data_IF_737405454917
#
_entry.id   IF_737405454917
#
_cell.length_a   1.000
_cell.length_b   1.000
_cell.length_c   1.000
_cell.angle_alpha   90.00
_cell.angle_beta   90.00
_cell.angle_gamma   90.00
#
_symmetry.space_group_name_H-M   'P 1'
#
loop_
_entity.id
_entity.type
_entity.pdbx_description
1 polymer ?
#
# COMPACT_ATOMS: atom_id res chain seq x y z
N UNK A 1 -66.62 -33.02 -16.29
CA UNK A 1 -67.68 -32.61 -16.99
C UNK A 1 -67.26 -32.58 -18.55
N UNK A 2 -67.30 -33.26 -19.44
CA UNK A 2 -67.39 -33.55 -21.12
C UNK A 2 -66.43 -32.34 -21.57
N UNK A 3 -65.94 -32.75 -22.77
CA UNK A 3 -65.07 -33.69 -23.60
C UNK A 3 -64.97 -33.47 -24.80
N UNK A 4 -63.76 -34.40 -25.33
CA UNK A 4 -62.82 -34.14 -26.60
C UNK A 4 -63.77 -33.75 -27.89
N UNK A 5 -62.68 -33.54 -28.86
CA UNK A 5 -63.27 -33.06 -30.27
C UNK A 5 -63.06 -32.50 -30.95
N UNK A 6 -62.21 -32.31 -32.32
CA UNK A 6 -61.72 -32.81 -33.27
C UNK A 6 -61.72 -31.94 -34.38
N UNK A 7 -60.90 -32.48 -35.42
CA UNK A 7 -60.53 -32.33 -36.95
C UNK A 7 -61.24 -31.52 -37.82
N UNK A 8 -60.39 -30.37 -38.29
CA UNK A 8 -60.08 -30.65 -39.92
C UNK A 8 -61.11 -30.66 -40.49
N UNK A 9 -61.00 -30.11 -41.99
CA UNK A 9 -60.09 -29.64 -42.94
C UNK A 9 -60.42 -28.43 -43.99
N UNK A 10 -59.77 -28.58 -44.76
CA UNK A 10 -59.82 -28.63 -46.64
C UNK A 10 -60.47 -26.87 -47.27
N UNK A 11 -59.87 -26.29 -48.08
CA UNK A 11 -60.13 -25.97 -49.13
C UNK A 11 -59.35 -24.31 -49.59
N UNK A 12 -57.73 -23.86 -50.37
CA UNK A 12 -57.31 -24.51 -51.35
C UNK A 12 -57.24 -23.43 -52.26
N UNK A 13 -56.08 -23.06 -52.63
CA UNK A 13 -55.74 -22.03 -54.05
C UNK A 13 -55.53 -20.45 -53.47
N UNK A 14 -55.29 -19.64 -54.02
CA UNK A 14 -53.68 -19.86 -55.28
C UNK A 14 -52.57 -18.57 -54.65
N UNK A 15 -51.16 -19.12 -55.95
CA UNK A 15 -50.47 -18.22 -56.88
C UNK A 15 -49.42 -17.37 -55.39
N UNK A 16 -48.42 -17.47 -55.11
CA UNK A 16 -46.57 -17.33 -56.00
C UNK A 16 -46.66 -16.11 -55.52
N UNK A 17 -45.30 -15.92 -54.55
CA UNK A 17 -43.86 -15.29 -55.30
C UNK A 17 -42.95 -15.37 -53.64
N UNK A 18 -42.09 -15.54 -53.97
CA UNK A 18 -40.79 -15.39 -53.75
C UNK A 18 -40.45 -14.88 -52.03
N UNK A 19 -40.55 -16.23 -51.19
CA UNK A 19 -38.98 -15.83 -50.25
C UNK A 19 -38.12 -17.02 -50.23
N UNK A 20 -37.02 -17.45 -50.37
CA UNK A 20 -35.81 -18.55 -49.92
C UNK A 20 -35.80 -18.30 -48.68
N UNK A 21 -35.92 -19.92 -47.65
CA UNK A 21 -35.33 -19.88 -46.50
C UNK A 21 -34.02 -20.30 -46.52
N UNK A 22 -33.04 -19.58 -46.01
CA UNK A 22 -31.55 -19.84 -45.86
C UNK A 22 -31.43 -21.01 -44.62
N UNK A 23 -31.32 -22.32 -45.04
CA UNK A 23 -31.21 -23.35 -44.19
C UNK A 23 -29.24 -22.98 -43.58
N UNK A 24 -29.43 -22.53 -42.87
CA UNK A 24 -27.69 -23.08 -42.26
C UNK A 24 -28.05 -24.48 -41.51
N UNK A 25 -27.56 -25.71 -42.32
CA UNK A 25 -26.83 -26.83 -41.68
C UNK A 25 -26.28 -26.48 -40.55
N UNK A 26 -26.09 -26.66 -39.30
CA UNK A 26 -24.80 -26.59 -38.04
C UNK A 26 -24.49 -27.76 -38.47
N UNK A 27 -23.25 -28.23 -39.02
CA UNK A 27 -22.32 -29.05 -39.03
C UNK A 27 -21.74 -28.72 -37.48
N UNK A 28 -22.31 -29.60 -36.80
CA UNK A 28 -21.18 -29.90 -35.19
C UNK A 28 -20.24 -30.72 -35.91
N UNK A 29 -19.09 -29.07 -36.26
CA UNK A 29 -17.19 -29.98 -35.82
C UNK A 29 -16.83 -29.85 -34.83
N UNK A 30 -16.92 -31.54 -34.46
CA UNK A 30 -16.71 -32.50 -32.55
C UNK A 30 -14.65 -31.83 -33.15
N UNK A 31 -14.74 -30.80 -32.53
CA UNK A 31 -13.17 -30.44 -32.24
C UNK A 31 -12.42 -30.93 -30.90
N UNK A 32 -12.38 -31.81 -30.91
CA UNK A 32 -11.90 -32.62 -29.88
C UNK A 32 -10.48 -33.21 -29.93
N UNK A 33 -9.78 -32.11 -30.62
CA UNK A 33 -8.03 -32.08 -30.64
C UNK A 33 -7.25 -31.84 -29.14
N UNK A 34 -6.84 -32.92 -28.53
CA UNK A 34 -6.37 -32.34 -27.26
C UNK A 34 -4.74 -30.86 -27.84
N UNK A 35 -5.10 -29.71 -27.04
CA UNK A 35 -4.21 -29.25 -27.79
C UNK A 35 -2.49 -30.16 -26.78
N UNK A 36 -1.47 -30.18 -27.72
CA UNK A 36 -0.53 -30.67 -27.17
C UNK A 36 0.44 -29.88 -27.43
N UNK A 37 0.48 -28.87 -26.33
CA UNK A 37 1.72 -28.48 -25.94
C UNK A 37 2.86 -28.94 -25.98
N UNK A 38 3.68 -28.82 -26.59
CA UNK A 38 4.76 -29.11 -26.96
C UNK A 38 5.55 -29.04 -25.50
N UNK A 39 5.72 -30.35 -25.19
CA UNK A 39 6.48 -30.88 -24.30
C UNK A 39 8.30 -30.21 -24.22
N UNK A 40 8.65 -28.91 -24.09
CA UNK A 40 9.53 -28.81 -23.81
C UNK A 40 10.64 -29.61 -22.53
N UNK A 41 11.53 -30.44 -23.30
CA UNK A 41 12.59 -30.76 -21.78
C UNK A 41 12.81 -29.77 -20.74
N UNK A 42 12.46 -28.96 -20.10
CA UNK A 42 12.33 -28.21 -18.86
C UNK A 42 12.79 -26.39 -19.99
N UNK A 43 11.94 -26.08 -19.55
CA UNK A 43 12.03 -24.27 -19.67
C UNK A 43 13.30 -23.71 -18.87
N UNK A 44 14.51 -23.37 -19.36
CA UNK A 44 15.74 -22.73 -18.73
C UNK A 44 15.21 -21.97 -17.27
N UNK A 45 15.62 -22.21 -16.25
CA UNK A 45 15.36 -21.71 -14.75
C UNK A 45 16.38 -20.53 -14.92
N UNK A 46 15.30 -19.27 -14.67
CA UNK A 46 15.84 -18.21 -14.53
C UNK A 46 15.82 -18.08 -12.74
N UNK A 47 17.62 -17.61 -12.74
CA UNK A 47 17.97 -17.31 -11.34
C UNK A 47 17.03 -15.98 -11.15
N UNK A 48 17.20 -15.11 -11.83
CA UNK A 48 16.77 -13.80 -11.20
C UNK A 48 15.15 -13.50 -11.50
N UNK A 49 14.41 -14.42 -12.20
CA UNK A 49 12.90 -14.23 -11.90
C UNK A 49 12.12 -16.01 -11.11
N UNK A 50 12.74 -16.94 -11.39
CA UNK A 50 12.32 -17.83 -10.40
C UNK A 50 13.23 -18.19 -9.35
N UNK A 51 14.76 -18.35 -9.24
CA UNK A 51 15.08 -18.67 -7.64
C UNK A 51 15.10 -17.67 -7.19
N UNK A 52 15.24 -16.57 -7.07
CA UNK A 52 15.02 -15.50 -6.43
C UNK A 52 13.56 -14.94 -5.59
N UNK A 53 12.11 -15.86 -6.36
CA UNK A 53 11.50 -15.76 -6.25
C UNK A 53 11.01 -16.65 -4.70
N UNK A 54 11.71 -18.08 -5.26
CA UNK A 54 11.46 -18.87 -4.36
C UNK A 54 12.66 -18.89 -2.68
N UNK A 55 13.41 -17.92 -3.22
CA UNK A 55 14.04 -17.70 -1.97
C UNK A 55 13.38 -16.61 -1.00
N UNK A 56 12.49 -16.27 -2.06
CA UNK A 56 11.78 -14.92 -0.87
C UNK A 56 10.48 -15.75 -0.47
N UNK A 57 9.33 -16.12 -1.34
CA UNK A 57 8.80 -17.07 -1.26
C UNK A 57 8.47 -18.00 0.59
N UNK A 58 9.89 -18.46 0.47
CA UNK A 58 10.28 -19.30 1.98
C UNK A 58 10.85 -18.89 2.72
N UNK A 59 10.78 -17.29 2.20
CA UNK A 59 11.14 -16.36 3.67
C UNK A 59 12.65 -16.55 4.28
N UNK A 60 13.54 -17.14 2.73
CA UNK A 60 15.13 -17.38 3.67
C UNK A 60 16.04 -15.75 3.26
N UNK A 61 15.48 -14.94 2.60
CA UNK A 61 16.00 -13.69 2.11
C UNK A 61 15.48 -13.07 3.26
N UNK A 62 14.12 -12.95 4.42
CA UNK A 62 13.60 -12.38 5.48
C UNK A 62 15.16 -11.54 6.22
N UNK A 63 14.51 -10.06 7.18
CA UNK A 63 15.64 -10.30 7.98
C UNK A 63 15.36 -10.32 8.91
N UNK A 64 14.44 -11.67 9.48
CA UNK A 64 14.88 -12.69 10.53
C UNK A 64 15.45 -13.62 10.25
N UNK A 65 16.04 -14.08 9.06
CA UNK A 65 16.58 -15.27 8.17
C UNK A 65 18.39 -14.47 8.18
N UNK A 66 18.33 -15.47 6.71
CA UNK A 66 19.79 -14.91 6.42
C UNK A 66 19.50 -13.88 5.45
N UNK A 67 18.78 -12.82 5.32
CA UNK A 67 18.66 -11.55 4.93
C UNK A 67 18.58 -10.40 5.80
N UNK A 68 19.04 -10.84 7.21
CA UNK A 68 19.76 -9.63 8.25
C UNK A 68 20.67 -9.16 7.89
N UNK A 69 21.00 -8.17 8.57
CA UNK A 69 22.59 -7.20 8.36
C UNK A 69 24.18 -8.06 8.38
N UNK A 70 23.80 -9.09 9.16
CA UNK A 70 24.89 -9.88 9.63
C UNK A 70 24.82 -11.33 8.80
N UNK A 71 23.58 -11.72 7.86
CA UNK A 71 23.31 -13.15 7.62
C UNK A 71 23.36 -14.15 9.03
N UNK A 72 22.96 -15.56 9.03
CA UNK A 72 22.89 -16.48 9.37
C UNK A 72 24.21 -17.34 9.26
N UNK A 73 24.63 -18.42 10.03
CA UNK A 73 25.81 -19.50 10.32
C UNK A 73 26.44 -19.22 8.89
N UNK A 74 27.27 -18.17 8.89
CA UNK A 74 28.04 -17.40 7.42
C UNK A 74 27.19 -17.64 6.13
N UNK A 75 26.03 -17.31 5.87
CA UNK A 75 25.22 -17.82 4.78
C UNK A 75 24.30 -15.77 5.10
N UNK A 76 24.43 -15.46 4.33
CA UNK A 76 23.92 -13.81 3.87
C UNK A 76 23.55 -13.78 2.57
N UNK A 77 22.08 -13.51 2.41
CA UNK A 77 21.44 -13.03 1.58
C UNK A 77 20.97 -11.68 1.46
N UNK A 78 20.70 -11.00 0.55
CA UNK A 78 20.45 -9.15 0.22
C UNK A 78 19.16 -9.41 0.99
N UNK A 79 18.34 -8.70 1.65
CA UNK A 79 17.44 -8.40 2.38
C UNK A 79 16.06 -8.61 1.32
N UNK A 80 14.76 -9.40 1.37
CA UNK A 80 14.14 -9.58 0.47
C UNK A 80 14.15 -9.83 -0.95
N UNK A 81 15.83 -10.08 -1.33
CA UNK A 81 16.40 -10.49 -2.57
C UNK A 81 16.41 -9.35 -3.51
N UNK A 82 16.95 -8.13 -2.67
CA UNK A 82 17.25 -6.90 -3.62
C UNK A 82 18.48 -6.85 -4.03
N UNK A 83 19.73 -7.58 -4.05
CA UNK A 83 20.82 -7.26 -4.98
C UNK A 83 20.90 -8.75 -5.42
N UNK A 84 20.40 -9.63 -6.41
CA UNK A 84 20.21 -10.91 -7.12
C UNK A 84 21.96 -11.22 -7.33
N UNK A 85 22.55 -9.94 -7.88
CA UNK A 85 24.03 -10.39 -8.38
C UNK A 85 25.05 -10.73 -7.40
N UNK A 86 24.48 -10.23 -5.61
CA UNK A 86 25.23 -10.69 -4.61
C UNK A 86 24.37 -11.85 -4.55
N UNK A 87 23.72 -12.16 -4.18
CA UNK A 87 23.19 -13.45 -3.96
C UNK A 87 23.66 -14.56 -4.99
N UNK A 88 23.65 -14.25 -5.79
CA UNK A 88 23.80 -15.27 -7.00
C UNK A 88 25.44 -15.99 -6.26
N UNK A 89 26.32 -15.01 -6.24
CA UNK A 89 27.38 -15.21 -5.72
C UNK A 89 27.82 -15.84 -4.33
N UNK A 90 26.92 -15.16 -3.56
CA UNK A 90 26.75 -16.05 -2.29
C UNK A 90 26.33 -17.31 -2.35
N UNK A 91 25.83 -17.72 -3.26
CA UNK A 91 25.02 -19.01 -3.33
C UNK A 91 25.46 -20.30 -3.93
N UNK A 92 26.80 -19.92 -5.06
CA UNK A 92 27.46 -20.48 -5.92
C UNK A 92 28.65 -20.23 -5.49
N UNK A 93 29.45 -19.80 -4.82
CA UNK A 93 30.97 -19.00 -4.79
C UNK A 93 31.19 -18.95 -3.27
N UNK A 94 30.53 -18.28 -2.62
CA UNK A 94 31.03 -18.42 -1.31
C UNK A 94 31.33 -19.54 -0.24
N UNK A 95 32.46 -18.84 0.79
CA UNK A 95 32.72 -20.47 1.23
C UNK A 95 32.88 -21.88 0.51
N UNK A 96 33.81 -21.40 -0.71
CA UNK A 96 34.45 -22.47 -1.75
C UNK A 96 33.40 -23.39 -2.30
N UNK A 97 32.15 -22.47 -2.64
CA UNK A 97 31.09 -23.13 -3.26
C UNK A 97 30.34 -24.42 -2.04
N UNK A 98 30.79 -24.24 -0.84
CA UNK A 98 30.26 -25.21 -0.08
C UNK A 98 28.12 -25.56 -0.01
N UNK A 99 27.60 -24.62 -1.00
CA UNK A 99 26.83 -24.76 -0.39
C UNK A 99 25.79 -25.66 -1.62
N UNK A 100 25.96 -25.66 -2.75
CA UNK A 100 26.06 -26.53 -4.01
C UNK A 100 26.37 -27.54 -4.71
N UNK A 101 25.97 -28.37 -4.69
CA UNK A 101 26.76 -29.66 -5.60
C UNK A 101 26.10 -29.80 -7.04
N UNK A 102 26.83 -29.29 -7.94
CA UNK A 102 26.17 -29.11 -9.25
C UNK A 102 26.41 -30.76 -9.62
N UNK A 103 26.96 -31.64 -9.24
CA UNK A 103 27.46 -32.99 -9.95
C UNK A 103 26.11 -34.00 -9.21
N UNK A 104 25.59 -33.70 -7.70
CA UNK A 104 24.66 -34.55 -6.95
C UNK A 104 23.69 -32.98 -6.33
N UNK A 105 22.80 -32.79 -7.08
CA UNK A 105 21.91 -31.24 -7.10
C UNK A 105 20.81 -31.49 -5.87
N UNK A 106 20.78 -32.75 -5.35
CA UNK A 106 19.58 -32.91 -4.06
C UNK A 106 20.78 -32.94 -3.04
N UNK A 107 22.08 -33.16 -3.23
CA UNK A 107 22.66 -33.08 -1.74
C UNK A 107 23.30 -31.41 -1.35
N UNK A 108 23.34 -30.60 -2.41
CA UNK A 108 23.15 -29.10 -2.43
C UNK A 108 21.96 -28.78 -0.74
N UNK A 109 23.14 -28.06 -0.32
CA UNK A 109 22.66 -27.68 1.52
C UNK A 109 21.60 -26.58 0.87
N UNK A 110 21.86 -25.84 -0.15
CA UNK A 110 20.39 -25.07 -0.49
C UNK A 110 19.12 -25.91 -0.17
N UNK A 111 19.42 -27.56 -0.80
CA UNK A 111 18.30 -28.32 -1.21
C UNK A 111 17.76 -28.79 0.34
N UNK A 112 18.64 -29.50 0.96
CA UNK A 112 18.97 -30.17 2.65
C UNK A 112 18.47 -29.04 3.55
N UNK A 113 18.82 -28.23 4.01
CA UNK A 113 18.45 -27.50 4.84
C UNK A 113 16.62 -27.02 5.06
N UNK A 114 16.67 -26.63 3.62
CA UNK A 114 15.35 -25.78 4.11
C UNK A 114 14.11 -27.17 3.75
N UNK A 115 14.56 -28.12 3.56
CA UNK A 115 13.78 -29.56 3.48
C UNK A 115 13.78 -30.23 4.69
N UNK A 116 14.84 -29.86 5.64
CA UNK A 116 15.00 -30.61 6.77
C UNK A 116 15.59 -31.93 6.89
N UNK A 117 16.16 -31.85 5.91
CA UNK A 117 16.87 -33.58 5.03
C UNK A 117 18.58 -33.54 6.04
N UNK A 118 18.95 -32.31 6.44
CA UNK A 118 19.97 -32.01 7.15
C UNK A 118 19.68 -30.78 8.39
N UNK A 119 19.95 -30.55 9.47
CA UNK A 119 19.38 -29.59 10.86
C UNK A 119 19.48 -28.30 10.21
N UNK A 120 18.51 -27.49 10.58
CA UNK A 120 18.09 -26.19 10.24
C UNK A 120 17.64 -25.34 11.14
N UNK A 121 18.47 -24.47 11.67
CA UNK A 121 17.27 -24.13 12.72
C UNK A 121 16.24 -23.10 12.20
N UNK A 122 16.02 -22.67 11.08
CA UNK A 122 14.97 -22.05 10.21
C UNK A 122 13.57 -23.25 9.90
N UNK A 123 14.00 -24.67 10.59
CA UNK A 123 12.89 -25.77 10.32
C UNK A 123 12.19 -25.60 9.17
N UNK A 124 11.49 -26.72 8.62
CA UNK A 124 10.95 -26.38 7.20
C UNK A 124 10.35 -25.47 6.56
N UNK A 125 10.61 -25.09 5.24
CA UNK A 125 10.30 -23.76 4.18
C UNK A 125 9.70 -24.59 3.17
N UNK A 126 10.01 -25.11 2.73
CA UNK A 126 9.72 -26.18 1.64
C UNK A 126 9.92 -27.85 1.54
N UNK A 127 8.73 -28.62 0.93
CA UNK A 127 8.73 -29.93 0.89
C UNK A 127 9.89 -30.16 -0.17
N UNK A 128 10.51 -31.50 0.14
CA UNK A 128 11.02 -32.21 -1.60
C UNK A 128 9.63 -32.35 -2.37
N UNK A 129 9.57 -32.46 -3.74
CA UNK A 129 9.32 -32.64 -5.14
C UNK A 129 7.87 -31.40 -4.85
N UNK A 130 7.99 -29.93 -4.20
CA UNK A 130 7.29 -29.22 -4.13
C UNK A 130 7.56 -27.79 -5.13
N UNK A 131 7.37 -27.01 -5.87
CA UNK A 131 7.61 -26.03 -6.76
C UNK A 131 9.11 -25.72 -6.55
N UNK A 132 9.07 -25.32 -5.46
CA UNK A 132 10.61 -24.38 -4.77
C UNK A 132 11.47 -25.72 -5.09
N UNK A 133 11.13 -26.26 -4.36
CA UNK A 133 12.14 -27.54 -4.60
C UNK A 133 12.87 -28.33 -6.11
N UNK A 134 11.77 -28.17 -7.20
CA UNK A 134 11.86 -28.54 -8.27
C UNK A 134 12.77 -27.16 -9.22
N UNK A 135 12.26 -25.84 -8.73
CA UNK A 135 12.91 -25.26 -9.36
C UNK A 135 14.59 -24.88 -8.99
N UNK A 136 15.12 -24.69 -7.56
CA UNK A 136 16.14 -24.79 -7.48
C UNK A 136 17.03 -25.79 -7.71
N UNK A 137 16.48 -27.42 -7.86
CA UNK A 137 17.11 -28.68 -8.34
C UNK A 137 17.25 -28.56 -9.82
N UNK A 138 16.80 -27.75 -10.54
CA UNK A 138 16.75 -28.12 -11.79
C UNK A 138 17.66 -26.90 -12.23
N UNK A 139 17.56 -25.36 -11.70
CA UNK A 139 18.63 -24.18 -11.54
C UNK A 139 20.23 -24.91 -11.44
N UNK A 140 20.42 -25.70 -10.50
CA UNK A 140 21.82 -26.27 -9.91
C UNK A 140 21.92 -27.54 -10.97
N UNK A 141 21.03 -28.62 -11.40
CA UNK A 141 21.35 -29.49 -12.57
C UNK A 141 22.00 -28.80 -13.98
N UNK A 142 21.09 -27.61 -14.26
CA UNK A 142 21.50 -26.87 -15.30
C UNK A 142 22.86 -25.85 -15.47
N UNK A 143 23.59 -26.19 -14.06
CA UNK A 143 24.63 -25.79 -14.47
C UNK A 143 24.40 -24.03 -13.78
N UNK A 144 23.50 -23.81 -12.74
CA UNK A 144 23.23 -22.50 -11.98
C UNK A 144 23.77 -21.55 -12.92
N UNK A 145 23.05 -21.09 -14.05
CA UNK A 145 23.11 -20.11 -15.03
C UNK A 145 22.56 -19.09 -14.09
N UNK A 146 23.64 -17.83 -14.55
CA UNK A 146 23.78 -16.18 -13.77
C UNK A 146 22.41 -15.53 -14.62
N UNK A 147 21.86 -15.62 -15.58
CA UNK A 147 20.97 -14.97 -16.84
C UNK A 147 21.24 -13.22 -16.64
N UNK A 148 22.27 -13.32 -16.32
CA UNK A 148 22.76 -11.46 -16.31
C UNK A 148 22.41 -11.04 -17.46
N UNK A 149 21.62 -9.94 -17.80
CA UNK A 149 21.72 -9.48 -19.38
C UNK A 149 20.49 -10.20 -20.19
N UNK A 150 20.61 -11.20 -20.28
CA UNK A 150 19.46 -12.36 -21.24
C UNK A 150 18.00 -12.49 -20.11
N UNK A 151 18.04 -12.54 -18.64
CA UNK A 151 16.93 -12.29 -18.46
C UNK A 151 15.60 -11.08 -18.39
N UNK A 152 14.55 -11.62 -19.12
CA UNK A 152 13.38 -10.35 -18.70
C UNK A 152 13.13 -9.68 -17.44
N UNK A 153 13.54 -8.53 -17.43
CA UNK A 153 13.25 -7.58 -16.06
C UNK A 153 11.55 -8.00 -16.00
N UNK A 154 11.47 -7.77 -14.35
CA UNK A 154 9.48 -7.67 -14.03
C UNK A 154 9.64 -6.16 -14.00
N UNK A 155 8.21 -6.18 -14.49
CA UNK A 155 8.11 -4.23 -15.35
C UNK A 155 7.15 -4.01 -13.62
N UNK A 156 5.82 -5.21 -13.88
CA UNK A 156 4.81 -4.61 -12.81
C UNK A 156 4.18 -6.06 -12.62
N UNK A 157 3.70 -5.87 -11.03
CA UNK A 157 2.62 -6.96 -10.80
C UNK A 157 1.18 -6.40 -11.35
N UNK A 158 0.23 -6.77 -11.34
CA UNK A 158 -1.08 -7.09 -11.25
C UNK A 158 -1.63 -8.41 -10.36
N UNK A 159 -2.48 -7.36 -9.09
CA UNK A 159 -3.24 -8.23 -8.33
C UNK A 159 -4.34 -8.23 -8.48
N UNK A 160 -5.18 -9.32 -8.21
CA UNK A 160 -6.73 -9.45 -8.97
C UNK A 160 -7.37 -10.10 -7.16
N UNK A 161 -8.63 -9.75 -6.65
CA UNK A 161 -8.83 -8.04 -6.52
C UNK A 161 -8.25 -7.50 -5.66
N UNK A 162 -7.72 -5.94 -6.48
CA UNK A 162 -7.12 -5.00 -5.41
C UNK A 162 -8.01 -4.91 -4.14
N UNK A 163 -9.04 -4.60 -4.22
CA UNK A 163 -10.15 -4.70 -3.02
C UNK A 163 -11.45 -5.30 -3.17
N UNK A 164 -11.83 -5.69 -2.40
CA UNK A 164 -12.54 -6.73 -1.89
C UNK A 164 -13.49 -6.78 -0.44
N UNK A 165 -14.81 -6.48 -0.36
CA UNK A 165 -15.65 -6.45 0.84
C UNK A 165 -16.10 -7.82 0.64
N UNK A 166 -16.25 -8.78 1.54
CA UNK A 166 -16.58 -10.10 1.74
C UNK A 166 -17.52 -10.02 3.13
N UNK A 167 -18.82 -10.42 2.37
CA UNK A 167 -19.85 -10.04 3.80
C UNK A 167 -19.90 -11.36 4.00
N UNK A 168 -20.15 -11.82 5.19
CA UNK A 168 -20.78 -13.24 5.72
C UNK A 168 -22.04 -14.34 5.01
N UNK A 169 -22.30 -15.31 4.62
CA UNK A 169 -21.15 -15.78 4.53
C UNK A 169 -19.77 -16.24 4.15
N UNK A 170 -19.35 -15.28 3.24
CA UNK A 170 -18.34 -14.85 2.17
C UNK A 170 -16.66 -14.94 3.17
N UNK A 171 -16.08 -15.36 3.57
CA UNK A 171 -14.79 -15.60 4.50
C UNK A 171 -13.66 -15.48 3.68
N UNK A 172 -14.08 -16.34 2.48
CA UNK A 172 -12.60 -16.41 1.88
C UNK A 172 -12.19 -15.62 0.44
N UNK A 173 -11.20 -15.70 0.04
CA UNK A 173 -10.81 -15.17 -1.27
C UNK A 173 -9.90 -15.31 -2.03
N UNK A 174 -9.63 -16.11 -3.00
CA UNK A 174 -8.40 -16.35 -4.02
C UNK A 174 -7.73 -15.14 -4.33
N UNK A 175 -6.63 -14.21 -4.18
CA UNK A 175 -5.71 -13.55 -4.76
C UNK A 175 -5.07 -14.27 -6.02
N UNK A 176 -4.91 -13.79 -7.24
CA UNK A 176 -4.25 -14.17 -8.51
C UNK A 176 -3.40 -12.87 -8.58
N UNK A 177 -1.75 -13.26 -8.50
CA UNK A 177 -0.54 -12.77 -9.24
C UNK A 177 -0.43 -12.81 -10.80
N UNK A 178 -0.14 -11.66 -11.21
CA UNK A 178 0.30 -11.61 -12.84
C UNK A 178 1.32 -10.52 -12.71
N UNK A 179 2.52 -11.30 -12.72
CA UNK A 179 3.93 -10.54 -13.72
C UNK A 179 3.94 -10.11 -15.18
N UNK A 180 4.23 -9.04 -15.35
CA UNK A 180 4.66 -8.44 -16.65
C UNK A 180 6.04 -8.39 -16.51
N UNK A 181 6.81 -8.71 -18.01
CA UNK A 181 8.27 -8.57 -17.91
C UNK A 181 8.37 -7.83 -19.49
N UNK A 182 9.51 -7.64 -19.41
CA UNK A 182 10.17 -6.20 -20.21
C UNK A 182 10.48 -7.02 -21.61
N UNK A 183 10.26 -8.69 -21.57
CA UNK A 183 9.61 -9.09 -23.27
C UNK A 183 8.49 -8.91 -24.06
N UNK A 184 7.92 -8.56 -22.59
CA UNK A 184 6.17 -8.26 -23.01
C UNK A 184 5.54 -9.54 -22.39
N UNK A 185 6.30 -10.76 -22.26
CA UNK A 185 5.39 -12.02 -20.96
C UNK A 185 4.68 -11.15 -19.98
N UNK A 186 3.36 -11.86 -20.06
CA UNK A 186 2.63 -12.06 -18.65
C UNK A 186 2.62 -13.35 -18.07
N UNK A 187 2.63 -13.71 -16.83
CA UNK A 187 2.83 -15.09 -15.78
C UNK A 187 1.92 -14.92 -14.66
N UNK A 188 1.34 -16.40 -14.69
CA UNK A 188 1.06 -16.26 -13.68
C UNK A 188 1.69 -16.53 -12.39
N UNK A 189 2.34 -16.21 -10.93
CA UNK A 189 3.19 -16.24 -9.83
C UNK A 189 2.25 -16.24 -8.65
N UNK A 190 1.18 -16.55 -8.86
CA UNK A 190 0.30 -16.57 -7.56
C UNK A 190 1.01 -17.17 -6.39
N UNK A 191 1.33 -18.86 -6.64
CA UNK A 191 1.72 -19.93 -6.12
C UNK A 191 3.60 -19.10 -5.51
N UNK A 192 4.38 -18.24 -6.54
CA UNK A 192 5.85 -17.80 -6.19
C UNK A 192 5.51 -16.09 -5.25
N UNK A 193 4.55 -15.77 -5.38
CA UNK A 193 4.30 -14.54 -4.74
C UNK A 193 4.32 -14.81 -3.41
N UNK A 194 4.80 -13.69 -2.43
CA UNK A 194 4.96 -13.75 -1.08
C UNK A 194 3.97 -12.76 -0.56
N UNK A 195 3.27 -13.32 0.36
CA UNK A 195 1.77 -12.79 0.77
C UNK A 195 2.07 -12.38 2.56
N UNK A 196 2.17 -10.85 2.60
CA UNK A 196 2.18 -10.71 4.25
C UNK A 196 0.65 -9.89 4.58
N UNK A 197 0.06 -10.53 5.30
CA UNK A 197 -1.26 -9.44 6.15
C UNK A 197 -0.16 -8.60 7.02
N UNK A 198 -1.06 -7.58 6.90
CA UNK A 198 -0.90 -6.59 8.18
C UNK A 198 -1.40 -6.44 9.48
N UNK A 199 -2.30 -7.79 9.73
CA UNK A 199 -2.94 -8.17 11.23
C UNK A 199 -3.21 -9.48 10.99
N UNK A 200 -4.00 -9.70 12.02
CA UNK A 200 -4.04 -11.60 12.51
C UNK A 200 -5.73 -11.75 12.26
N UNK A 201 -5.88 -10.66 11.04
CA UNK A 201 -7.38 -10.46 10.73
C UNK A 201 -7.66 -11.36 9.54
N UNK A 202 -6.61 -12.07 8.64
CA UNK A 202 -6.46 -12.47 7.44
C UNK A 202 -5.08 -13.53 8.29
N UNK A 203 -5.65 -14.86 7.63
CA UNK A 203 -4.60 -16.20 6.88
C UNK A 203 -4.56 -15.91 5.67
N UNK A 204 -3.31 -16.30 4.83
CA UNK A 204 -3.02 -16.15 3.67
C UNK A 204 -2.31 -17.59 3.26
N UNK A 205 -2.56 -18.55 2.86
CA UNK A 205 -2.31 -19.91 2.31
C UNK A 205 -1.01 -19.37 1.28
N UNK A 206 -0.12 -20.78 1.13
CA UNK A 206 0.40 -20.93 0.07
C UNK A 206 0.30 -20.19 -1.13
N UNK A 207 -0.76 -20.74 -1.78
CA UNK A 207 -1.75 -20.38 -3.19
C UNK A 207 -2.41 -19.34 -2.85
N UNK A 208 -1.87 -18.04 -2.46
CA UNK A 208 -2.48 -16.94 -1.96
C UNK A 208 -4.33 -16.84 -2.06
N UNK A 209 -4.71 -18.43 -1.33
CA UNK A 209 -6.16 -18.21 -0.56
C UNK A 209 -6.10 -17.47 0.76
N UNK A 210 -7.04 -15.96 0.69
CA UNK A 210 -7.08 -15.47 1.81
C UNK A 210 -8.43 -16.17 2.68
N UNK A 211 -8.10 -16.26 3.84
CA UNK A 211 -9.37 -16.59 4.92
C UNK A 211 -9.31 -15.28 6.06
N UNK A 212 -10.44 -15.11 5.96
CA UNK A 212 -10.76 -13.71 7.34
C UNK A 212 -10.88 -14.70 8.30
N UNK A 213 -10.26 -14.29 9.70
CA UNK A 213 -10.05 -14.48 11.00
C UNK A 213 -10.91 -13.67 12.22
N UNK A 214 -12.03 -12.88 11.62
CA UNK A 214 -12.81 -12.42 11.77
C UNK A 214 -13.69 -10.87 11.77
N UNK A 215 -13.84 -10.14 12.11
CA UNK A 215 -14.63 -8.74 11.22
C UNK A 215 -13.64 -7.75 11.32
N UNK A 216 -13.51 -6.78 10.14
CA UNK A 216 -12.48 -6.35 10.35
C UNK A 216 -12.12 -5.45 9.03
N UNK A 217 -11.07 -4.95 9.11
CA UNK A 217 -10.36 -4.52 7.69
C UNK A 217 -8.83 -4.77 8.12
N UNK A 218 -8.32 -5.73 6.78
CA UNK A 218 -7.00 -5.56 6.73
C UNK A 218 -6.60 -5.09 5.17
N UNK A 219 -5.35 -5.46 5.02
CA UNK A 219 -4.38 -5.32 4.03
C UNK A 219 -3.56 -6.53 4.11
N UNK A 220 -3.39 -6.93 2.65
CA UNK A 220 -2.37 -7.85 2.43
C UNK A 220 -0.89 -7.67 1.62
N UNK A 221 -0.30 -7.77 2.04
CA UNK A 221 0.44 -6.91 0.89
C UNK A 221 1.03 -8.31 0.17
N UNK A 222 1.01 -8.16 -1.39
CA UNK A 222 1.68 -9.13 -2.24
C UNK A 222 2.38 -8.39 -2.61
N UNK A 223 3.78 -9.09 -2.85
CA UNK A 223 4.83 -8.63 -3.11
C UNK A 223 5.38 -10.14 -4.29
N UNK A 224 6.22 -9.73 -5.29
CA UNK A 224 6.73 -10.61 -6.41
C UNK A 224 7.59 -10.08 -6.37
N UNK A 225 9.49 -10.43 -6.07
CA UNK A 225 10.40 -9.73 -6.32
C UNK A 225 10.41 -8.44 -6.11
N UNK A 226 10.73 -7.37 -6.91
CA UNK A 226 10.94 -5.70 -6.36
C UNK A 226 9.58 -5.42 -6.41
N UNK A 227 8.80 -5.55 -6.96
CA UNK A 227 7.14 -4.94 -6.61
C UNK A 227 6.29 -5.27 -5.92
N UNK A 228 5.52 -4.33 -5.27
CA UNK A 228 4.50 -4.85 -4.39
C UNK A 228 3.34 -4.29 -4.38
N UNK A 229 1.97 -4.82 -4.66
CA UNK A 229 0.73 -4.46 -4.13
C UNK A 229 0.37 -4.45 -3.10
N UNK A 230 -0.86 -3.30 -2.26
CA UNK A 230 -1.54 -3.92 -1.00
C UNK A 230 -3.17 -3.72 -1.92
N UNK A 231 -3.21 -5.38 -1.10
CA UNK A 231 -4.57 -5.83 -1.46
C UNK A 231 -5.35 -5.32 -0.27
N UNK A 232 -6.34 -4.33 -0.42
CA UNK A 232 -7.48 -3.99 0.70
C UNK A 232 -8.91 -4.77 1.10
N UNK A 233 -8.64 -5.83 2.03
CA UNK A 233 -9.47 -6.37 2.60
C UNK A 233 -10.73 -6.16 3.74
N UNK A 234 -12.01 -6.29 3.41
CA UNK A 234 -13.04 -6.49 4.31
C UNK A 234 -13.62 -7.38 4.97
N UNK A 235 -13.73 -7.91 6.07
CA UNK A 235 -14.76 -8.57 6.09
C UNK A 235 -16.10 -8.22 7.16
N UNK A 236 -17.20 -8.46 6.44
CA UNK A 236 -18.44 -7.78 7.30
C UNK A 236 -19.48 -8.63 7.64
N UNK A 237 -19.67 -9.17 9.08
CA UNK A 237 -20.73 -9.59 9.41
C UNK A 237 -22.24 -9.21 8.22
N UNK A 238 -22.90 -10.43 8.57
CA UNK A 238 -23.99 -10.27 7.32
C UNK A 238 -24.82 -9.42 7.56
N UNK A 239 -25.20 -8.85 8.91
CA UNK A 239 -25.99 -8.14 9.69
C UNK A 239 -27.22 -7.83 9.24
N UNK A 240 -28.28 -9.02 8.98
CA UNK A 240 -29.54 -9.39 8.73
C UNK A 240 -30.59 -8.26 9.19
N UNK A 241 -30.84 -6.94 8.19
CA UNK A 241 -31.52 -6.21 8.77
C UNK A 241 -30.61 -4.64 8.50
N UNK A 242 -29.91 -4.62 8.29
CA UNK A 242 -28.93 -3.40 8.10
C UNK A 242 -29.96 -2.62 7.00
N UNK A 243 -30.53 -1.50 7.51
CA UNK A 243 -30.80 -0.06 6.68
C UNK A 243 -29.81 0.75 7.24
N UNK A 244 -29.62 1.27 6.27
CA UNK A 244 -28.39 2.90 5.95
C UNK A 244 -29.77 3.86 6.93
N UNK A 245 -29.37 4.66 7.63
CA UNK A 245 -30.10 5.65 8.34
C UNK A 245 -30.00 6.93 8.20
N UNK A 246 -29.34 7.43 6.92
CA UNK A 246 -29.00 8.09 6.24
C UNK A 246 -29.20 9.60 6.59
N UNK A 247 -28.25 9.67 7.85
CA UNK A 247 -27.93 10.98 8.33
C UNK A 247 -27.25 11.78 7.69
N UNK A 248 -27.10 13.36 7.90
CA UNK A 248 -27.17 14.56 7.74
C UNK A 248 -25.35 14.70 7.24
N UNK A 249 -25.71 14.60 6.02
CA UNK A 249 -24.01 15.25 5.85
C UNK A 249 -23.47 16.64 6.14
N UNK A 250 -22.67 17.10 7.12
CA UNK A 250 -22.09 18.37 7.71
C UNK A 250 -20.91 19.31 6.62
N UNK A 251 -20.14 18.16 6.17
CA UNK A 251 -19.15 18.87 5.51
C UNK A 251 -18.20 17.48 4.80
N UNK A 252 -17.19 18.01 3.78
CA UNK A 252 -17.13 16.71 2.89
C UNK A 252 -16.61 14.95 3.65
N UNK A 253 -16.29 15.64 4.66
CA UNK A 253 -15.53 14.64 5.15
C UNK A 253 -16.31 13.38 5.66
N UNK A 254 -17.87 14.04 6.25
CA UNK A 254 -18.97 12.93 6.42
C UNK A 254 -19.22 12.14 5.37
N UNK A 255 -18.90 12.83 4.07
CA UNK A 255 -19.36 11.90 2.88
C UNK A 255 -18.38 10.64 2.55
N UNK A 256 -17.08 10.72 3.17
CA UNK A 256 -15.98 10.10 2.87
C UNK A 256 -16.26 8.92 3.95
N UNK A 257 -16.22 9.23 5.73
CA UNK A 257 -17.16 8.68 6.31
C UNK A 257 -18.19 8.00 6.02
N UNK A 258 -19.00 8.10 5.55
CA UNK A 258 -20.32 7.51 5.29
C UNK A 258 -20.48 6.63 4.34
N UNK A 259 -19.49 6.96 2.70
CA UNK A 259 -19.33 6.30 1.63
C UNK A 259 -18.72 4.37 2.55
N UNK A 260 -17.67 4.83 3.75
CA UNK A 260 -17.30 3.80 4.26
C UNK A 260 -17.55 3.09 5.12
N UNK A 261 -18.48 3.67 5.73
CA UNK A 261 -19.68 2.82 6.93
C UNK A 261 -20.83 1.98 6.37
N UNK A 262 -20.92 2.59 5.06
CA UNK A 262 -22.24 2.05 3.89
C UNK A 262 -21.05 0.83 3.71
N UNK A 263 -20.15 0.82 3.08
CA UNK A 263 -19.49 -0.77 2.70
C UNK A 263 -19.68 -1.44 3.93
N UNK A 264 -19.05 -1.08 5.00
CA UNK A 264 -18.78 -1.65 6.57
C UNK A 264 -20.50 -2.47 6.81
N UNK A 265 -21.82 -2.23 6.35
CA UNK A 265 -22.85 -1.83 6.90
C UNK A 265 -23.19 -1.56 8.30
N UNK A 266 -22.39 -0.58 8.39
CA UNK A 266 -22.31 0.14 9.69
C UNK A 266 -22.83 1.29 10.18
N UNK A 267 -24.15 2.08 10.90
CA UNK A 267 -24.80 3.21 10.92
C UNK A 267 -23.23 4.09 11.62
N UNK A 268 -23.38 5.32 11.43
CA UNK A 268 -22.82 5.90 12.27
C UNK A 268 -23.29 6.02 14.00
N UNK A 269 -22.71 6.59 14.97
CA UNK A 269 -22.60 6.39 16.27
C UNK A 269 -23.87 7.64 16.66
N UNK A 270 -24.75 7.82 17.29
CA UNK A 270 -25.21 9.20 17.38
C UNK A 270 -24.07 10.00 18.10
N UNK A 271 -24.60 11.39 18.29
CA UNK A 271 -24.20 12.79 18.73
C UNK A 271 -24.27 12.51 19.99
N UNK A 272 -22.98 12.35 20.62
CA UNK A 272 -22.67 12.50 21.94
C UNK A 272 -23.10 13.50 23.38
N UNK A 273 -23.47 13.59 24.43
CA UNK A 273 -23.78 14.78 25.14
C UNK A 273 -22.80 15.89 25.28
N UNK A 274 -23.03 17.02 25.51
CA UNK A 274 -21.85 18.48 25.83
C UNK A 274 -21.17 18.35 26.83
N UNK A 275 -21.45 17.28 27.78
CA UNK A 275 -20.82 16.68 28.64
C UNK A 275 -19.18 15.89 28.50
N UNK A 276 -19.75 14.62 27.61
CA UNK A 276 -19.18 13.88 27.19
C UNK A 276 -18.06 14.55 25.88
N UNK A 277 -18.57 15.41 25.15
CA UNK A 277 -18.19 16.17 23.89
C UNK A 277 -17.20 17.43 24.45
N UNK A 278 -17.47 17.76 25.50
CA UNK A 278 -15.97 18.94 26.25
C UNK A 278 -15.15 18.05 26.84
N UNK A 279 -15.65 17.29 27.32
CA UNK A 279 -14.31 16.28 27.78
C UNK A 279 -13.23 15.40 27.11
N UNK A 280 -14.45 14.70 26.01
CA UNK A 280 -12.94 14.58 24.48
C UNK A 280 -12.51 15.15 23.47
N UNK A 281 -13.24 16.99 23.25
CA UNK A 281 -12.44 17.88 22.90
C UNK A 281 -10.86 18.43 23.79
N UNK A 282 -11.07 18.74 24.94
CA UNK A 282 -10.04 18.64 25.23
C UNK A 282 -8.98 17.81 25.60
N UNK A 283 -9.84 16.58 25.73
CA UNK A 283 -8.22 15.31 26.06
C UNK A 283 -7.44 14.84 24.12
N UNK A 284 -8.38 15.24 23.31
CA UNK A 284 -8.08 14.84 21.93
C UNK A 284 -7.11 16.19 21.49
N UNK A 285 -7.22 17.29 21.62
CA UNK A 285 -6.61 18.29 21.45
C UNK A 285 -5.80 18.93 22.22
N UNK A 286 -5.98 18.65 23.36
CA UNK A 286 -4.74 19.90 24.97
C UNK A 286 -4.19 18.19 25.67
N UNK A 287 -4.86 16.89 25.42
CA UNK A 287 -4.08 15.86 25.90
C UNK A 287 -4.55 16.39 27.54
N UNK A 288 -5.05 17.55 28.06
CA UNK A 288 -5.57 17.42 29.56
C UNK A 288 -7.04 17.36 29.91
N UNK A 289 -7.40 17.50 31.02
CA UNK A 289 -9.13 17.61 31.38
C UNK A 289 -9.39 19.02 31.36
N UNK A 290 -10.67 19.27 31.12
CA UNK A 290 -11.44 20.86 31.45
C UNK A 290 -11.24 21.00 32.95
N UNK A 291 -11.41 22.37 33.43
CA UNK A 291 -11.34 22.63 34.44
C UNK A 291 -13.07 22.09 34.74
N UNK A 292 -13.56 22.18 35.62
CA UNK A 292 -15.01 22.30 36.72
C UNK A 292 -15.56 23.61 35.80
N UNK A 293 -15.17 24.87 36.02
CA UNK A 293 -15.38 26.02 35.55
C UNK A 293 -15.81 25.91 34.37
N UNK A 294 -14.48 25.36 33.54
CA UNK A 294 -14.48 25.42 31.80
C UNK A 294 -15.55 24.56 31.06
N UNK A 295 -15.69 23.44 32.23
CA UNK A 295 -16.96 22.43 31.63
C UNK A 295 -18.07 22.98 32.08
N UNK A 296 -18.73 23.35 33.16
CA UNK A 296 -20.13 23.94 33.58
C UNK A 296 -20.00 25.28 32.20
N UNK A 297 -19.33 25.89 32.14
CA UNK A 297 -19.37 27.49 31.32
C UNK A 297 -20.01 26.86 29.71
N UNK A 298 -19.02 25.63 29.33
CA UNK A 298 -19.75 25.11 28.13
C UNK A 298 -20.89 24.58 27.97
N UNK A 299 -21.31 23.54 29.68
CA UNK A 299 -22.21 22.91 29.04
C UNK A 299 -23.86 23.90 29.52
N UNK A 300 -23.79 25.07 30.04
CA UNK A 300 -24.67 25.88 30.24
C UNK A 300 -24.42 26.76 29.49
N UNK A 301 -23.85 27.26 28.39
CA UNK A 301 -23.99 27.67 27.21
C UNK A 301 -25.28 27.57 26.37
N UNK A 302 -25.95 28.32 26.35
CA UNK A 302 -27.18 28.58 25.43
C UNK A 302 -27.42 29.23 24.20
N UNK A 303 -26.43 30.37 24.10
CA UNK A 303 -26.18 31.59 23.31
C UNK A 303 -26.67 31.14 21.90
N UNK A 304 -27.37 32.00 21.79
CA UNK A 304 -27.76 32.31 20.19
C UNK A 304 -26.99 33.47 20.28
N UNK A 305 -26.13 33.75 18.92
CA UNK A 305 -25.24 34.69 18.50
C UNK A 305 -24.89 34.47 17.25
N UNK A 306 -25.36 35.65 16.52
CA UNK A 306 -25.77 36.00 14.87
C UNK A 306 -24.20 36.06 14.07
N UNK A 307 -23.07 35.93 15.02
CA UNK A 307 -21.62 36.00 14.41
C UNK A 307 -20.81 35.36 14.75
N UNK A 308 -20.50 34.21 13.92
CA UNK A 308 -19.70 32.88 13.94
C UNK A 308 -18.82 33.04 12.07
N UNK A 309 -17.23 33.88 12.46
CA UNK A 309 -16.91 33.96 11.69
C UNK A 309 -16.70 32.55 10.82
N UNK A 310 -17.53 32.80 9.64
CA UNK A 310 -17.68 31.33 8.66
C UNK A 310 -17.00 30.34 9.06
N UNK A 311 -18.09 29.09 9.18
CA UNK A 311 -17.28 28.02 9.75
C UNK A 311 -15.92 28.14 8.53
N UNK A 312 -14.79 27.17 9.63
CA UNK A 312 -13.29 26.80 8.61
C UNK A 312 -13.43 25.89 7.65
N UNK A 313 -14.51 25.33 7.44
CA UNK A 313 -14.91 23.88 7.01
C UNK A 313 -16.16 24.07 5.71
N UNK A 314 -16.69 25.36 5.54
CA UNK A 314 -17.65 25.09 4.37
C UNK A 314 -17.32 25.04 3.02
N UNK A 315 -17.54 23.89 2.58
CA UNK A 315 -17.37 23.39 1.31
C UNK A 315 -18.44 24.16 0.49
N UNK A 316 -18.12 25.25 -0.86
CA UNK A 316 -19.20 25.73 -0.98
C UNK A 316 -20.32 25.11 -1.64
N UNK A 317 -20.20 23.88 -1.73
CA UNK A 317 -20.98 22.30 -2.09
C UNK A 317 -22.08 22.34 -1.47
N UNK A 318 -21.59 21.82 0.08
CA UNK A 318 -22.15 21.88 1.11
C UNK A 318 -23.66 22.52 1.44
N UNK A 319 -24.01 23.98 1.25
CA UNK A 319 -24.38 25.01 1.57
C UNK A 319 -25.38 24.87 0.78
N UNK A 320 -25.81 24.60 -0.57
CA UNK A 320 -26.55 24.89 -1.30
C UNK A 320 -28.28 24.02 -1.56
N UNK A 321 -27.57 22.86 -0.86
CA UNK A 321 -28.44 22.00 -1.20
C UNK A 321 -29.31 21.36 0.10
N UNK A 322 -29.44 21.38 1.51
CA UNK A 322 -30.04 20.81 2.31
C UNK A 322 -30.83 22.02 3.08
N UNK A 323 -32.30 21.71 2.90
CA UNK A 323 -33.86 22.58 3.48
C UNK A 323 -33.54 21.72 4.57
N UNK A 324 -33.15 20.74 4.99
CA UNK A 324 -32.98 19.90 6.50
C UNK A 324 -31.97 19.89 7.36
N UNK A 325 -31.51 21.04 7.23
CA UNK A 325 -30.20 21.43 8.51
C UNK A 325 -31.23 21.63 9.71
N UNK A 326 -31.40 20.26 10.15
CA UNK A 326 -32.01 19.34 11.61
C UNK A 326 -31.99 20.42 12.68
N UNK A 327 -33.39 20.65 13.02
CA UNK A 327 -33.84 21.51 13.92
C UNK A 327 -32.87 22.57 14.21
N UNK A 328 -33.70 23.94 14.47
CA UNK A 328 -32.56 25.25 14.82
C UNK A 328 -31.96 24.88 16.30
N UNK A 329 -32.04 23.87 17.29
CA UNK A 329 -31.49 23.45 18.37
C UNK A 329 -29.89 22.87 17.80
N UNK A 330 -30.10 21.43 17.09
CA UNK A 330 -29.03 20.82 16.43
C UNK A 330 -28.13 21.92 15.99
N UNK A 331 -27.86 22.81 15.03
CA UNK A 331 -27.40 23.76 14.71
C UNK A 331 -26.66 24.35 16.03
N UNK A 332 -27.38 25.09 16.47
CA UNK A 332 -26.81 26.16 17.72
C UNK A 332 -25.68 25.13 18.28
N UNK A 333 -26.01 24.24 18.54
CA UNK A 333 -25.47 22.69 19.33
C UNK A 333 -24.13 22.48 18.89
N UNK A 334 -24.03 22.30 16.70
CA UNK A 334 -22.68 22.20 16.17
C UNK A 334 -21.79 23.42 16.35
N UNK A 335 -22.39 24.69 16.26
CA UNK A 335 -21.82 25.86 15.89
C UNK A 335 -21.36 26.28 17.65
N UNK A 336 -21.89 25.95 18.82
CA UNK A 336 -21.19 25.90 19.83
C UNK A 336 -19.87 24.88 19.78
N UNK A 337 -20.34 23.77 19.71
CA UNK A 337 -19.00 22.82 19.64
C UNK A 337 -17.74 22.98 18.66
N UNK A 338 -18.10 23.94 17.69
CA UNK A 338 -16.86 24.79 16.90
C UNK A 338 -16.18 25.57 17.32
N UNK A 339 -16.69 26.36 17.96
CA UNK A 339 -16.38 27.74 18.71
C UNK A 339 -15.48 26.82 19.34
N UNK A 340 -15.79 25.90 20.89
CA UNK A 340 -14.77 25.06 21.66
C UNK A 340 -13.85 25.08 20.83
N UNK A 341 -13.61 24.14 19.80
CA UNK A 341 -12.76 23.53 19.26
C UNK A 341 -11.81 24.86 18.73
N UNK A 342 -12.48 26.10 18.10
CA UNK A 342 -11.59 27.05 17.45
C UNK A 342 -10.54 27.56 18.65
N UNK A 343 -11.23 27.66 20.12
CA UNK A 343 -10.99 27.75 21.22
C UNK A 343 -9.71 27.74 21.60
N UNK A 344 -9.44 26.18 21.80
CA UNK A 344 -8.80 24.93 22.40
C UNK A 344 -7.72 24.57 21.35
N UNK A 345 -8.04 25.32 20.13
CA UNK A 345 -6.68 25.36 18.80
C UNK A 345 -6.12 26.30 19.08
N UNK A 346 -6.35 27.63 19.22
CA UNK A 346 -5.63 28.71 20.14
C UNK A 346 -5.06 28.81 21.45
N UNK A 347 -4.72 27.86 22.03
CA UNK A 347 -4.28 27.19 23.34
C UNK A 347 -2.64 26.85 23.18
N UNK A 348 -1.42 27.56 23.62
CA UNK A 348 -0.79 26.94 23.60
C UNK A 348 -0.37 25.27 23.98
N UNK A 349 -1.36 24.88 24.83
CA UNK A 349 -1.05 23.62 24.84
C UNK A 349 -1.37 22.48 23.70
N UNK A 350 -2.22 23.18 22.75
CA UNK A 350 -2.43 22.50 21.45
C UNK A 350 -0.90 21.84 21.10
N UNK A 351 -0.54 23.25 20.61
CA UNK A 351 1.24 23.07 19.87
C UNK A 351 1.99 22.16 20.77
N UNK A 352 1.78 22.50 22.41
CA UNK A 352 2.84 21.52 23.68
C UNK A 352 2.34 19.66 23.30
N UNK A 353 1.13 19.73 23.08
CA UNK A 353 0.43 18.39 23.17
C UNK A 353 1.03 17.71 21.35
N UNK A 354 0.76 18.09 20.53
CA UNK A 354 0.74 17.58 19.34
C UNK A 354 2.23 17.43 19.22
N UNK A 355 3.06 18.55 19.41
CA UNK A 355 4.92 18.65 19.40
C UNK A 355 4.86 17.21 19.60
N UNK A 356 4.95 16.87 21.06
CA UNK A 356 4.70 15.58 21.67
C UNK A 356 4.42 13.99 20.55
N UNK A 357 3.34 14.27 19.92
CA UNK A 357 2.72 13.28 19.19
C UNK A 357 3.91 13.33 17.91
N UNK A 358 4.01 14.15 17.09
CA UNK A 358 5.30 14.49 16.29
C UNK A 358 6.69 13.97 16.37
N UNK A 359 7.03 14.40 18.04
CA UNK A 359 8.43 14.45 17.94
C UNK A 359 8.47 12.74 18.27
N UNK A 360 7.58 11.90 18.83
CA UNK A 360 7.46 10.34 18.77
C UNK A 360 7.37 9.75 17.71
N UNK A 361 6.90 9.96 16.88
CA UNK A 361 6.77 9.79 15.62
C UNK A 361 7.79 9.91 14.82
N UNK A 362 8.45 10.95 14.51
CA UNK A 362 9.90 11.45 14.25
C UNK A 362 10.84 10.79 15.02
N UNK A 363 10.75 10.33 15.60
CA UNK A 363 11.83 10.19 16.46
C UNK A 363 13.06 10.63 17.03
N UNK A 364 12.05 11.76 17.53
CA UNK A 364 12.99 13.01 18.25
C UNK A 364 14.17 12.51 19.58
N UNK A 365 15.00 11.59 19.59
CA UNK A 365 15.37 10.86 20.56
C UNK A 365 17.02 11.01 20.51
N UNK A 366 18.06 11.30 22.07
CA UNK A 366 19.34 11.47 21.51
C UNK A 366 20.03 10.61 21.90
N UNK A 367 19.35 9.07 21.29
CA UNK A 367 19.96 8.15 20.53
C UNK A 367 20.37 8.77 19.26
N UNK A 368 19.32 9.32 18.41
CA UNK A 368 19.39 9.66 17.20
C UNK A 368 20.23 11.08 16.98
N UNK A 369 19.68 11.94 17.95
CA UNK A 369 20.40 13.40 17.64
C UNK A 369 21.21 13.96 18.82
N UNK A 370 22.17 14.48 19.21
CA UNK A 370 22.54 15.60 20.33
C UNK A 370 21.62 15.85 20.95
N UNK A 371 22.01 16.44 22.26
CA UNK A 371 20.89 16.82 22.97
C UNK A 371 20.94 18.49 22.56
N UNK A 372 21.54 19.29 22.39
CA UNK A 372 20.78 20.34 21.35
C UNK A 372 20.26 20.18 20.27
N UNK A 373 20.47 19.10 19.78
CA UNK A 373 19.96 18.51 17.79
C UNK A 373 18.11 17.98 18.83
N UNK A 374 17.93 17.67 19.87
CA UNK A 374 16.64 17.32 20.46
C UNK A 374 15.85 18.04 20.58
N UNK A 375 16.17 19.39 21.08
CA UNK A 375 15.83 20.81 21.10
C UNK A 375 15.65 21.43 20.25
N UNK A 376 16.50 21.93 19.43
CA UNK A 376 15.96 22.52 18.48
C UNK A 376 14.83 21.92 17.23
N UNK A 377 15.13 20.43 17.58
CA UNK A 377 14.05 19.44 16.33
C UNK A 377 12.72 20.00 17.03
N UNK A 378 12.27 19.74 18.55
CA UNK A 378 11.10 19.81 19.14
C UNK A 378 11.25 21.29 19.27
N UNK A 379 11.58 22.18 19.38
CA UNK A 379 11.31 23.57 18.95
C UNK A 379 10.38 24.16 17.84
N UNK A 380 11.26 23.59 16.98
CA UNK A 380 10.98 23.61 15.47
C UNK A 380 9.91 22.91 14.96
N UNK A 381 9.51 21.69 15.44
CA UNK A 381 8.04 21.31 15.67
C UNK A 381 7.18 21.79 15.81
N UNK A 382 6.89 22.48 17.03
CA UNK A 382 6.30 23.29 18.17
C UNK A 382 5.99 24.45 17.71
N UNK A 383 6.70 25.51 16.80
CA UNK A 383 6.77 26.45 16.14
C UNK A 383 5.55 26.28 14.88
N UNK A 384 6.12 25.02 14.50
CA UNK A 384 5.26 24.84 12.82
C UNK A 384 3.89 24.20 13.14
N UNK A 385 3.24 23.94 14.37
CA UNK A 385 2.14 23.71 14.94
C UNK A 385 1.70 24.86 15.82
N UNK A 386 2.21 25.76 16.58
CA UNK A 386 1.45 26.77 16.76
C UNK A 386 1.14 27.77 16.19
N UNK A 387 1.75 27.98 14.94
CA UNK A 387 1.47 28.52 13.71
C UNK A 387 0.84 28.15 12.53
N UNK A 388 0.36 27.25 12.34
CA UNK A 388 -0.61 25.68 11.58
C UNK A 388 0.41 26.33 10.54
N UNK A 389 1.24 25.80 10.31
CA UNK A 389 1.63 25.57 9.26
C UNK A 389 1.38 24.20 8.34
N UNK A 390 0.88 24.37 6.92
CA UNK A 390 0.22 23.56 6.26
C UNK A 390 1.23 21.97 5.92
N UNK A 391 0.34 20.97 6.00
CA UNK A 391 1.21 20.09 5.98
C UNK A 391 2.28 19.66 5.17
N UNK A 392 1.71 20.57 3.84
CA UNK A 392 2.67 20.07 2.81
C UNK A 392 4.06 20.52 3.00
N UNK A 393 3.78 22.30 3.56
CA UNK A 393 5.15 22.87 3.60
C UNK A 393 5.93 22.51 4.43
N UNK A 394 5.50 21.40 5.89
CA UNK A 394 5.90 20.94 6.75
C UNK A 394 6.46 20.13 6.34
N UNK A 395 6.15 18.83 5.83
CA UNK A 395 6.84 17.76 5.08
C UNK A 395 7.95 18.43 3.90
N UNK A 396 7.42 19.18 3.25
CA UNK A 396 8.64 19.72 2.27
C UNK A 396 9.63 20.28 3.13
N UNK A 397 9.42 20.75 4.05
CA UNK A 397 10.66 21.03 4.73
C UNK A 397 11.87 20.37 5.11
N UNK A 398 10.69 18.94 5.81
CA UNK A 398 11.33 17.82 6.38
C UNK A 398 12.97 17.55 5.27
N UNK A 399 11.99 17.07 4.40
CA UNK A 399 12.53 16.58 3.06
C UNK A 399 13.52 17.25 2.35
N UNK A 400 14.05 18.63 2.87
CA UNK A 400 14.98 19.33 1.81
C UNK A 400 16.13 18.97 1.97
N UNK A 401 16.90 18.50 0.86
CA UNK A 401 18.44 18.65 0.98
C UNK A 401 19.25 19.70 1.43
N UNK A 402 20.03 19.66 2.53
CA UNK A 402 20.70 20.86 3.26
C UNK A 402 21.97 20.97 2.16
N UNK A 403 21.71 21.80 1.43
CA UNK A 403 22.53 22.95 0.30
C UNK A 403 21.78 24.41 0.40
N UNK A 404 22.78 25.33 0.57
CA UNK A 404 21.89 26.34 0.70
C UNK A 404 21.74 26.64 2.46
N UNK A 405 22.31 27.16 3.49
CA UNK A 405 21.99 28.20 4.37
C UNK A 405 23.34 28.16 5.30
N UNK A 406 24.12 29.03 5.05
CA UNK A 406 25.39 29.45 5.37
C UNK A 406 25.20 31.06 4.96
N UNK A 407 24.99 32.20 5.53
CA UNK A 407 24.44 33.53 5.64
C UNK A 407 23.64 33.79 5.78
N UNK A 408 22.47 33.15 7.22
CA UNK A 408 22.07 34.92 7.42
C UNK A 408 21.44 34.74 8.96
N UNK A 409 21.51 35.65 9.90
CA UNK A 409 21.22 35.83 11.11
C UNK A 409 20.81 34.90 11.85
N UNK A 410 21.01 34.01 12.95
CA UNK A 410 20.45 33.51 14.14
C UNK A 410 19.12 32.61 13.86
N UNK A 411 18.84 32.07 12.97
CA UNK A 411 18.14 30.71 12.99
C UNK A 411 18.62 29.19 12.59
N UNK A 412 18.81 28.24 13.57
CA UNK A 412 19.24 27.09 12.79
C UNK A 412 17.94 25.90 13.28
N UNK A 413 17.79 25.11 12.17
CA UNK A 413 17.99 23.91 11.97
C UNK A 413 17.67 23.14 12.75
N UNK A 414 16.74 21.92 12.74
CA UNK A 414 17.07 20.30 13.38
C UNK A 414 18.46 19.50 13.55
N UNK A 415 18.53 18.70 14.00
CA UNK A 415 19.72 17.49 13.93
C UNK A 415 19.10 16.26 13.45
N UNK A 416 20.26 15.37 12.85
CA UNK A 416 19.92 14.25 12.10
C UNK A 416 20.15 13.40 12.94
N UNK A 417 19.18 12.04 12.86
CA UNK A 417 19.56 11.22 13.48
C UNK A 417 21.00 10.24 12.67
N UNK A 418 21.57 10.55 13.42
CA UNK A 418 23.22 9.66 13.84
C UNK A 418 22.48 8.11 13.42
N UNK A 419 22.88 7.97 12.12
CA UNK A 419 22.97 6.67 11.37
C UNK A 419 24.64 6.12 11.74
N UNK A 420 24.51 5.14 13.03
CA UNK A 420 26.10 4.81 13.93
C UNK A 420 26.93 4.53 12.56
N UNK A 421 27.76 4.68 12.13
CA UNK A 421 29.36 4.53 11.52
C UNK A 421 30.06 3.56 12.58
N UNK A 422 30.49 2.82 12.16
CA UNK A 422 31.03 1.54 12.43
C UNK A 422 32.19 1.93 13.11
N UNK A 423 32.59 1.69 14.24
CA UNK A 423 34.14 1.80 14.96
C UNK A 423 35.13 1.07 14.04
N UNK A 424 35.77 1.26 12.99
CA UNK A 424 37.33 0.87 12.92
C UNK A 424 37.98 0.93 14.06
N UNK A 425 38.84 -0.01 14.75
CA UNK A 425 39.63 -0.20 15.42
C UNK A 425 41.04 -1.21 14.69
N UNK A 426 41.88 -0.53 14.50
CA UNK A 426 42.99 -0.80 13.95
C UNK A 426 44.16 -0.40 13.63
N UNK A 427 44.71 -0.14 14.63
CA UNK A 427 45.99 0.71 14.86
C UNK A 427 47.63 0.49 13.70
N UNK A 428 48.63 1.34 13.96
CA UNK A 428 49.67 1.64 13.68
C UNK A 428 50.23 1.69 11.93
N UNK A 429 51.16 2.85 11.87
CA UNK A 429 52.46 2.85 11.27
C UNK A 429 52.20 3.62 10.00
N UNK A 430 53.31 5.05 10.41
CA UNK A 430 54.06 5.17 9.58
C UNK A 430 54.01 6.41 8.45
N UNK A 431 54.46 7.44 8.21
CA UNK A 431 54.20 8.81 7.43
C UNK A 431 55.16 9.03 5.78
N UNK A 432 54.73 9.31 4.76
CA UNK A 432 55.38 10.20 3.84
C UNK A 432 54.75 11.60 3.30
N UNK A 433 55.89 11.57 2.47
CA UNK A 433 56.00 13.00 1.82
C UNK A 433 54.46 13.21 0.34
N UNK A 434 54.11 14.08 0.06
CA UNK A 434 54.02 14.87 -0.98
C UNK A 434 53.49 14.43 -2.64
N UNK A 435 53.08 14.76 -3.17
CA UNK A 435 52.72 15.16 -4.32
C UNK A 435 51.36 16.37 -5.05
N UNK A 436 52.39 17.30 -5.89
CA UNK A 436 50.92 17.78 -6.32
C UNK A 436 49.70 17.76 -7.47
N UNK A 437 48.98 18.74 -7.47
CA UNK A 437 48.09 19.19 -9.03
C UNK A 437 48.11 17.91 -10.08
N UNK A 438 46.62 17.93 -10.21
CA UNK A 438 46.32 19.05 -11.55
C UNK A 438 44.65 19.02 -11.32
N UNK A 439 43.88 20.06 -12.14
CA UNK A 439 42.57 20.70 -12.18
C UNK A 439 42.53 20.03 -13.67
N UNK A 440 41.39 19.34 -14.01
CA UNK A 440 40.43 18.67 -15.58
C UNK A 440 39.44 19.63 -15.52
N UNK A 441 38.90 20.57 -15.81
CA UNK A 441 37.60 21.04 -16.10
C UNK A 441 37.25 20.00 -16.59
N UNK A 442 35.33 19.82 -16.57
CA UNK A 442 34.53 19.66 -17.13
C UNK A 442 33.62 20.71 -17.17
N UNK A 443 33.06 20.70 -18.67
CA UNK A 443 32.54 21.65 -19.15
C UNK A 443 30.96 21.23 -19.37
N UNK A 444 30.37 22.29 -19.25
CA UNK A 444 28.90 22.26 -19.79
C UNK A 444 27.89 21.30 -20.24
N UNK A 445 27.17 20.98 -18.95
CA UNK A 445 25.59 20.71 -19.25
C UNK A 445 24.71 21.83 -18.88
N UNK A 446 23.74 22.23 -19.84
CA UNK A 446 23.07 22.83 -19.67
C UNK A 446 21.59 21.75 -18.90
N UNK A 447 20.85 22.34 -17.94
CA UNK A 447 19.59 21.36 -17.60
C UNK A 447 18.36 21.90 -18.16
N UNK A 448 17.81 20.97 -19.15
CA UNK A 448 16.17 21.05 -19.56
C UNK A 448 15.53 21.11 -18.34
N UNK A 449 14.22 22.03 -18.90
CA UNK A 449 13.86 23.14 -18.46
C UNK A 449 12.52 22.56 -17.77
N UNK A 450 12.61 22.32 -16.33
CA UNK A 450 11.52 21.66 -15.11
C UNK A 450 10.35 22.18 -15.05
N UNK A 451 9.97 22.90 -16.64
CA UNK A 451 8.70 23.72 -16.48
C UNK A 451 7.34 22.89 -16.83
N UNK A 452 6.91 21.94 -17.09
CA UNK A 452 6.42 21.02 -18.13
C UNK A 452 5.97 19.99 -17.68
N UNK A 453 5.54 19.55 -16.41
CA UNK A 453 4.56 18.18 -16.42
C UNK A 453 4.02 18.39 -14.85
N UNK A 454 3.40 19.27 -14.54
CA UNK A 454 2.51 19.10 -13.26
C UNK A 454 1.36 20.34 -13.80
N UNK A 455 0.53 19.68 -14.68
CA UNK A 455 -1.17 20.10 -15.54
C UNK A 455 -1.86 18.86 -15.73
N UNK A 456 -1.64 18.35 -15.00
CA UNK A 456 -3.45 17.38 -15.28
C UNK A 456 -3.78 16.60 -13.49
N UNK A 457 -5.19 17.34 -13.68
CA UNK A 457 -6.01 17.29 -12.36
C UNK A 457 -6.61 18.12 -11.85
N UNK A 458 -7.39 18.40 -13.45
CA UNK A 458 -8.90 19.57 -13.04
C UNK A 458 -10.21 18.76 -13.23
N UNK A 459 -11.08 18.45 -12.90
CA UNK A 459 -12.49 17.51 -13.58
C UNK A 459 -13.08 18.78 -14.26
N UNK A 460 -13.03 18.34 -15.61
CA UNK A 460 -14.31 19.21 -16.47
C UNK A 460 -15.42 19.54 -16.19
N UNK A 461 -16.60 20.33 -15.91
CA UNK A 461 -17.54 20.53 -15.87
C UNK A 461 -18.31 20.94 -17.03
N UNK A 462 -19.25 20.04 -17.42
CA UNK A 462 -20.32 20.13 -18.44
C UNK A 462 -20.85 21.37 -18.46
N UNK A 463 -20.34 22.32 -19.45
CA UNK A 463 -21.23 23.45 -19.67
C UNK A 463 -20.04 24.39 -20.61
N UNK A 464 -19.77 23.57 -21.72
CA UNK A 464 -19.30 24.45 -22.61
C UNK A 464 -18.83 23.31 -24.17
N UNK A 465 -20.21 23.20 -24.48
CA UNK A 465 -21.10 22.70 -25.89
C UNK A 465 -22.21 23.29 -26.34
N UNK A 466 -22.14 24.44 -26.68
CA UNK A 466 -22.65 25.10 -27.78
C UNK A 466 -21.69 26.40 -28.17
N UNK A 467 -22.01 26.51 -29.77
CA UNK A 467 -21.34 27.91 -30.52
C UNK A 467 -19.64 27.99 -30.76
N UNK A 468 -19.48 26.87 -31.54
CA UNK A 468 -19.03 27.62 -33.15
C UNK A 468 -18.62 26.86 -34.26
N UNK A 469 -19.89 26.67 -34.98
CA UNK A 469 -20.31 26.20 -36.50
C UNK A 469 -19.52 27.56 -37.33
N UNK A 470 -18.58 26.87 -38.37
CA UNK A 470 -18.44 27.71 -39.43
C UNK A 470 -16.84 28.66 -39.71
N UNK A 471 -16.36 27.91 -40.45
CA UNK A 471 -15.32 28.56 -42.15
C UNK A 471 -14.12 29.19 -41.48
N UNK A 472 -13.04 29.27 -41.94
CA UNK A 472 -12.79 28.72 -43.66
C UNK A 472 -11.21 28.68 -42.97
#
# INVERSE_FOLDING_TARGET
MFMELSASDILAQTFAACVLPFLLTATVARADSPLETPQSAFPTVSFRNDVMAVLSKAGCSAGTCHGNKNGKGGFKLSLRGQEPDVDYVTLTRDLFARRIDPMEPQQSLILLKPTTQVAHEGGLRFKQGSEEYEILSRWIAQGMPNDLGSAPKLERIAVAPQEKVLIEPATEVQLRVLARFTDGVTRDMTSLAVYEPANSLARVSHDGLVQGQGAGETTVLVRYLHCQEPVRLAFVPARPGFVWKNPPLNNYIDEQIFAKLRTLRMNPSELCSDEVFVRRAYLDLLGILPTAEEARAFVNDSVVAADVRRPIFQNRKSEIGNPKLATASLRRRLQKRARLIDQLLERPEFADFWTLKWADLLRVEAHSLDQKGVQNFHHWIRQCIAENKPLDQFVRELHRPRQHLQQSHGEFLPPQPRSRRALQSGGAGVPRHALAMRRVPQSSFRPLDAGRLLRLGRPLCAREIQGHREQT
#
